data_IF_801407944686
#
_entry.id   IF_801407944686
#
_cell.length_a   1.000
_cell.length_b   1.000
_cell.length_c   1.000
_cell.angle_alpha   90.00
_cell.angle_beta   90.00
_cell.angle_gamma   90.00
#
_symmetry.space_group_name_H-M   'P 1'
#
loop_
_entity.id
_entity.type
_entity.pdbx_description
1 polymer ?
#
# COMPACT_ATOMS: atom_id res chain seq x y z
N UNK A 1 -6.82 -7.30 4.83
CA UNK A 1 -6.70 -8.73 4.27
C UNK A 1 -6.23 -9.59 5.99
N UNK A 2 -6.60 -8.96 6.94
CA UNK A 2 -6.04 -9.56 8.48
C UNK A 2 -7.75 -11.13 8.36
N UNK A 3 -8.83 -10.72 8.23
CA UNK A 3 -9.98 -10.94 7.84
C UNK A 3 -9.97 -12.07 6.29
N UNK A 4 -9.44 -13.50 6.07
CA UNK A 4 -9.14 -14.39 5.34
C UNK A 4 -10.69 -15.10 4.36
N UNK A 5 -12.03 -14.40 5.33
CA UNK A 5 -12.78 -14.78 4.49
C UNK A 5 -13.31 -14.21 3.58
N UNK A 6 -12.80 -12.84 3.09
CA UNK A 6 -13.14 -11.95 2.13
C UNK A 6 -14.44 -11.00 2.23
N UNK A 7 -15.29 -10.84 3.43
CA UNK A 7 -16.09 -10.40 3.76
C UNK A 7 -15.75 -9.60 4.27
N UNK A 8 -14.65 -8.91 4.46
CA UNK A 8 -14.07 -7.27 4.82
C UNK A 8 -14.76 -6.46 4.15
N UNK A 9 -15.27 -5.68 4.72
CA UNK A 9 -15.89 -4.16 4.10
C UNK A 9 -14.50 -3.16 3.69
N UNK A 10 -13.14 -3.67 4.11
CA UNK A 10 -11.64 -2.94 4.04
C UNK A 10 -11.40 -3.88 2.50
N UNK A 11 -11.86 -4.94 2.09
CA UNK A 11 -11.14 -5.55 0.89
C UNK A 11 -11.51 -4.85 -0.50
N UNK A 12 -10.90 -4.90 -1.34
CA UNK A 12 -11.16 -4.03 -2.59
C UNK A 12 -12.39 -4.27 -3.59
N UNK A 13 -12.66 -5.91 -3.34
CA UNK A 13 -13.74 -6.31 -4.14
C UNK A 13 -15.52 -5.04 -3.93
N UNK A 14 -15.10 -4.75 -2.59
CA UNK A 14 -16.67 -4.39 -1.70
C UNK A 14 -16.29 -2.34 -2.33
N UNK A 15 -15.60 -2.14 -2.58
CA UNK A 15 -15.17 -0.50 -3.19
C UNK A 15 -16.35 -0.11 -3.79
N UNK A 16 -16.42 1.20 -3.79
CA UNK A 16 -17.87 1.66 -4.34
C UNK A 16 -16.80 3.31 -5.45
N UNK A 17 -17.54 3.43 -6.42
CA UNK A 17 -16.92 4.34 -7.41
C UNK A 17 -16.83 5.43 -6.51
N UNK A 18 -17.83 6.19 -5.53
CA UNK A 18 -17.54 7.40 -4.82
C UNK A 18 -17.18 6.99 -3.38
N UNK A 19 -15.72 6.89 -3.60
CA UNK A 19 -14.78 6.14 -2.28
C UNK A 19 -13.32 6.42 -2.77
N UNK A 20 -12.80 6.86 -1.72
CA UNK A 20 -11.16 6.75 -1.54
C UNK A 20 -10.68 5.93 -0.90
N UNK A 21 -9.54 4.89 -1.69
CA UNK A 21 -8.75 3.91 -1.04
C UNK A 21 -7.66 4.44 -0.81
N UNK A 22 -6.66 3.75 -0.08
CA UNK A 22 -5.59 4.19 0.66
C UNK A 22 -4.55 2.87 1.00
N UNK A 23 -3.34 2.65 1.37
CA UNK A 23 -3.05 1.68 1.85
C UNK A 23 -2.30 1.81 3.23
N UNK A 24 -2.68 3.13 3.89
CA UNK A 24 -2.82 3.61 5.16
C UNK A 24 -3.12 4.88 5.13
N UNK A 25 -3.15 5.29 6.86
CA UNK A 25 -3.06 6.48 7.18
C UNK A 25 -1.26 6.76 7.78
N UNK A 26 -1.48 7.46 8.68
CA UNK A 26 -0.23 8.17 9.41
C UNK A 26 -0.34 7.31 10.55
N UNK A 27 -1.18 6.66 11.38
CA UNK A 27 -1.16 5.92 12.26
C UNK A 27 -1.18 4.57 11.89
N UNK A 28 -1.47 3.79 10.70
CA UNK A 28 -1.30 2.62 10.27
C UNK A 28 0.08 2.33 10.06
N UNK A 29 0.35 0.46 10.14
CA UNK A 29 1.42 0.29 9.85
C UNK A 29 2.37 0.41 8.31
N UNK A 30 3.05 0.44 7.62
CA UNK A 30 3.66 0.71 6.58
C UNK A 30 3.35 -1.02 5.81
N UNK A 31 3.38 -0.99 4.84
CA UNK A 31 2.56 -2.54 4.15
C UNK A 31 3.54 -3.24 4.62
N UNK A 32 4.94 -2.55 4.85
CA UNK A 32 6.14 -4.20 4.81
C UNK A 32 5.85 -4.55 6.22
N UNK A 33 6.18 -3.42 7.22
CA UNK A 33 5.65 -3.98 8.65
C UNK A 33 4.45 -4.80 8.91
N UNK A 34 3.21 -4.18 8.18
CA UNK A 34 2.19 -4.61 7.95
C UNK A 34 2.28 -6.48 7.82
N UNK A 35 2.74 -6.20 6.51
CA UNK A 35 2.72 -8.02 6.01
C UNK A 35 3.94 -9.23 6.71
N UNK A 36 4.91 -8.13 7.20
CA UNK A 36 5.57 -9.21 8.01
C UNK A 36 5.12 -9.99 9.51
N UNK A 37 3.98 -8.94 9.87
CA UNK A 37 3.38 -9.36 11.18
C UNK A 37 1.95 -10.27 11.01
N UNK A 38 1.84 -10.48 9.58
CA UNK A 38 0.59 -11.61 9.18
C UNK A 38 0.57 -13.14 9.65
N UNK A 39 -0.10 -13.67 9.67
CA UNK A 39 -0.07 -15.00 10.12
C UNK A 39 0.35 -15.34 8.52
N UNK A 40 0.96 -16.87 8.52
CA UNK A 40 1.01 -17.51 7.06
C UNK A 40 0.00 -17.88 6.22
N UNK A 41 -1.23 -18.10 6.94
CA UNK A 41 -2.43 -17.96 5.97
C UNK A 41 -3.11 -16.79 5.91
N UNK A 42 -2.72 -15.62 6.54
CA UNK A 42 -3.12 -14.40 5.86
C UNK A 42 -2.47 -13.80 5.25
N UNK A 43 -0.76 -14.22 5.17
CA UNK A 43 0.34 -13.86 4.27
C UNK A 43 -0.18 -14.62 2.66
N UNK A 44 -0.90 -16.45 2.61
CA UNK A 44 -0.99 -16.91 1.58
C UNK A 44 -2.42 -15.98 0.87
N UNK A 45 -3.69 -16.16 1.71
CA UNK A 45 -4.51 -14.96 1.33
C UNK A 45 -4.20 -13.95 0.74
N UNK A 46 -3.53 -12.90 1.24
CA UNK A 46 -3.35 -12.19 0.66
C UNK A 46 -2.55 -11.92 -0.27
N UNK A 47 -1.73 -12.84 -0.87
CA UNK A 47 -0.33 -12.96 -2.07
C UNK A 47 -1.62 -13.81 -3.28
N UNK A 48 -2.58 -14.59 -3.40
CA UNK A 48 -3.53 -14.63 -3.84
C UNK A 48 -4.21 -13.87 -4.50
N UNK A 49 -4.72 -13.10 -3.13
CA UNK A 49 -5.95 -12.18 -3.67
C UNK A 49 -5.56 -11.44 -4.42
N UNK A 50 -4.06 -10.39 -4.03
CA UNK A 50 -3.48 -9.27 -4.95
C UNK A 50 -2.93 -9.98 -6.73
N UNK A 51 -2.87 -11.14 -6.54
CA UNK A 51 -1.93 -11.68 -7.65
C UNK A 51 -0.61 -11.46 -7.63
N UNK A 52 -0.11 -11.41 -6.41
CA UNK A 52 1.67 -11.73 -6.13
C UNK A 52 2.53 -12.09 -7.09
N UNK A 53 3.33 -11.56 -7.88
CA UNK A 53 3.67 -12.04 -8.64
C UNK A 53 4.96 -12.67 -8.04
N UNK A 54 5.83 -14.25 -8.36
CA UNK A 54 6.99 -14.56 -7.56
C UNK A 54 7.93 -13.08 -8.01
N UNK A 55 8.93 -13.12 -6.52
CA UNK A 55 9.83 -11.88 -6.39
C UNK A 55 9.13 -10.63 -6.47
N UNK A 56 8.11 -10.57 -6.89
CA UNK A 56 7.53 -8.91 -6.46
C UNK A 56 7.51 -8.06 -5.27
N UNK A 57 7.89 -7.36 -4.40
CA UNK A 57 7.92 -6.46 -3.65
C UNK A 57 6.39 -6.40 -3.36
N UNK A 58 6.07 -6.65 -2.03
CA UNK A 58 4.48 -6.64 -1.83
C UNK A 58 4.41 -5.36 -1.80
N UNK A 59 4.92 -4.25 -1.61
CA UNK A 59 4.60 -3.18 -1.28
C UNK A 59 4.01 -2.56 -3.31
N UNK A 60 4.85 -3.14 -4.15
CA UNK A 60 4.43 -3.22 -5.72
C UNK A 60 3.36 -3.73 -5.68
N UNK A 61 2.77 -5.05 -5.08
CA UNK A 61 1.69 -5.76 -5.66
C UNK A 61 0.36 -4.84 -4.83
N UNK A 62 0.72 -4.36 -3.57
CA UNK A 62 -0.43 -3.50 -3.02
C UNK A 62 -0.52 -2.54 -3.72
N UNK A 63 0.36 -1.71 -3.81
CA UNK A 63 -0.19 -0.59 -4.86
C UNK A 63 -0.48 -0.83 -6.61
N UNK A 64 -0.25 -1.85 -6.99
CA UNK A 64 -1.06 -2.09 -8.14
C UNK A 64 -2.49 -2.47 -7.94
N UNK A 65 -2.58 -3.18 -7.05
CA UNK A 65 -4.06 -3.45 -6.61
C UNK A 65 -4.85 -2.32 -6.38
N UNK A 66 -4.54 -1.39 -5.38
CA UNK A 66 -4.73 -0.03 -4.95
C UNK A 66 -5.28 0.64 -6.47
N UNK A 67 -4.41 0.69 -7.26
CA UNK A 67 -4.51 2.02 -8.52
C UNK A 67 -6.14 0.87 -9.60
N UNK A 68 -5.84 -0.19 -9.09
CA UNK A 68 -7.04 -1.03 -9.88
C UNK A 68 -8.48 -1.17 -9.35
N UNK A 69 -8.22 -0.62 -7.92
CA UNK A 69 -9.59 0.03 -7.83
C UNK A 69 -10.80 0.50 -7.95
N UNK A 70 -12.12 0.67 -8.11
CA UNK A 70 -12.88 1.30 -8.35
C UNK A 70 -13.14 2.76 -7.98
N UNK A 71 -12.33 2.66 -6.81
CA UNK A 71 -12.82 4.24 -6.31
C UNK A 71 -12.20 5.56 -6.68
N UNK A 72 -12.81 6.38 -6.73
CA UNK A 72 -12.51 7.72 -7.30
C UNK A 72 -11.11 8.33 -7.35
N UNK A 73 -10.78 8.16 -5.76
CA UNK A 73 -9.20 8.33 -5.69
C UNK A 73 -8.38 7.49 -4.50
N UNK A 74 -7.13 7.40 -5.32
CA UNK A 74 -6.09 6.37 -4.86
C UNK A 74 -5.23 7.13 -4.09
N UNK A 75 -4.91 7.02 -2.57
CA UNK A 75 -3.70 7.75 -2.21
C UNK A 75 -2.95 6.54 -1.54
N UNK A 76 -1.39 6.65 -1.84
CA UNK A 76 -0.49 5.78 -1.05
C UNK A 76 0.87 6.69 -0.41
N UNK A 77 1.15 6.07 0.59
CA UNK A 77 2.27 6.54 1.37
C UNK A 77 3.66 6.62 0.24
N UNK A 78 4.11 7.63 0.98
CA UNK A 78 5.78 7.90 0.08
C UNK A 78 6.69 7.05 0.95
N UNK A 79 5.77 6.24 2.13
CA UNK A 79 6.99 5.06 2.74
C UNK A 79 6.63 3.61 1.64
N UNK A 80 5.77 3.82 1.37
CA UNK A 80 5.14 2.42 0.44
C UNK A 80 5.45 2.69 -0.80
N UNK A 81 5.27 3.96 -1.33
CA UNK A 81 6.01 3.89 -3.30
C UNK A 81 7.58 3.60 -2.83
N UNK A 82 8.36 4.09 -1.99
CA UNK A 82 10.04 3.65 -1.65
C UNK A 82 10.09 2.32 -1.36
N UNK A 83 9.32 1.35 -0.74
CA UNK A 83 9.30 -0.04 -0.04
C UNK A 83 10.61 0.47 1.34
N UNK A 84 9.95 0.88 1.89
CA UNK A 84 10.61 1.12 3.19
C UNK A 84 9.92 0.16 4.49
N UNK A 85 10.93 -0.19 5.33
CA UNK A 85 10.60 -0.84 6.89
C UNK A 85 9.73 0.02 7.34
N UNK A 86 9.20 -0.78 8.82
CA UNK A 86 8.36 -0.05 9.67
C UNK A 86 8.73 0.88 10.00
N UNK A 87 10.47 0.79 10.35
CA UNK A 87 10.90 2.34 11.08
C UNK A 87 10.73 3.39 10.80
N UNK A 88 10.25 3.45 9.17
CA UNK A 88 9.55 4.68 8.49
C UNK A 88 8.01 5.22 8.81
N UNK A 89 7.73 4.28 9.60
CA UNK A 89 6.41 4.84 9.88
C UNK A 89 6.15 6.32 10.64
N UNK A 90 5.27 7.26 10.08
CA UNK A 90 5.20 8.50 10.48
C UNK A 90 4.66 8.62 11.69
N UNK A 91 4.01 7.55 12.55
CA UNK A 91 3.44 7.84 13.74
C UNK A 91 3.35 6.51 14.32
N UNK A 92 3.95 6.43 15.70
CA UNK A 92 3.51 5.36 16.40
C UNK A 92 2.32 5.55 17.77
N UNK A 93 1.14 4.90 17.27
CA UNK A 93 -0.17 5.64 17.89
C UNK A 93 0.21 4.93 19.49
N UNK A 94 0.14 6.00 20.59
CA UNK A 94 0.18 5.78 22.15
C UNK A 94 1.61 6.00 22.76
N UNK A 95 2.25 6.55 21.55
CA UNK A 95 3.90 6.39 22.27
C UNK A 95 4.43 7.99 22.00
N UNK A 96 5.46 8.68 22.79
CA UNK A 96 6.26 9.77 22.59
C UNK A 96 7.28 9.18 21.85
N UNK A 97 7.75 10.98 21.45
CA UNK A 97 9.27 10.71 20.77
C UNK A 97 9.78 10.76 19.44
N UNK A 98 9.55 9.87 19.01
CA UNK A 98 9.91 9.66 17.43
C UNK A 98 8.71 9.80 16.47
N UNK A 99 7.84 10.15 16.65
CA UNK A 99 6.64 10.23 15.46
C UNK A 99 6.81 11.87 14.92
N UNK A 100 6.03 11.67 13.85
CA UNK A 100 6.33 12.82 13.11
C UNK A 100 7.97 13.37 12.15
N UNK A 101 8.68 12.36 12.62
CA UNK A 101 10.05 12.79 12.36
C UNK A 101 10.26 11.93 10.84
N UNK A 102 9.96 10.82 10.10
CA UNK A 102 10.17 10.63 8.86
C UNK A 102 10.67 11.65 8.43
N UNK A 103 11.60 11.62 7.13
CA UNK A 103 11.74 12.40 5.63
C UNK A 103 12.38 11.38 5.30
N UNK A 104 11.89 11.48 3.77
CA UNK A 104 12.22 11.04 2.27
C UNK A 104 13.56 11.82 2.16
N UNK A 105 14.66 10.77 2.14
CA UNK A 105 15.79 11.64 1.38
C UNK A 105 15.75 12.14 -0.34
N UNK A 106 16.98 13.29 -0.23
CA UNK A 106 17.05 13.39 -1.96
C UNK A 106 17.38 11.61 -2.69
N UNK A 107 17.14 11.55 -3.88
CA UNK A 107 17.61 10.48 -4.96
C UNK A 107 16.58 9.21 -4.09
N UNK A 108 15.79 8.99 -3.00
CA UNK A 108 15.37 7.69 -3.11
C UNK A 108 14.00 7.63 -3.79
N UNK A 109 13.45 8.41 -4.67
CA UNK A 109 12.77 8.20 -5.51
C UNK A 109 13.37 8.21 -7.36
N UNK A 110 14.04 6.55 -7.38
CA UNK A 110 14.75 5.95 -8.34
C UNK A 110 13.39 6.76 -9.76
N UNK A 111 14.41 5.97 -11.25
CA UNK A 111 14.11 5.88 -12.11
C UNK A 111 12.83 4.27 -12.67
N UNK A 112 13.39 3.79 -11.78
CA UNK A 112 12.44 2.33 -11.87
C UNK A 112 10.76 2.89 -10.56
N UNK A 113 11.22 3.62 -9.36
CA UNK A 113 10.14 3.82 -8.77
C UNK A 113 8.91 5.03 -9.91
N UNK A 114 9.68 5.62 -10.37
CA UNK A 114 8.57 6.41 -11.28
C UNK A 114 8.23 5.79 -12.75
N UNK A 115 8.64 4.90 -13.34
CA UNK A 115 8.74 4.12 -14.28
C UNK A 115 7.66 3.25 -13.77
N UNK A 116 7.14 2.82 -12.82
CA UNK A 116 6.16 2.01 -12.11
C UNK A 116 5.27 2.69 -11.71
N UNK A 117 5.19 3.82 -10.88
CA UNK A 117 4.04 4.73 -10.69
C UNK A 117 3.53 4.95 -12.10
N UNK A 118 4.07 5.59 -13.15
CA UNK A 118 3.46 6.15 -14.26
C UNK A 118 3.18 4.36 -15.12
N UNK A 119 3.42 3.63 -15.33
CA UNK A 119 2.76 2.23 -15.68
C UNK A 119 1.63 2.13 -15.08
N UNK A 120 1.22 2.11 -13.62
CA UNK A 120 -0.03 1.69 -12.91
C UNK A 120 -1.27 2.68 -13.10
N UNK A 121 -0.45 3.69 -13.41
CA UNK A 121 -1.15 5.23 -13.44
C UNK A 121 -1.94 5.36 -15.16
N UNK A 122 -1.34 5.22 -15.66
CA UNK A 122 -1.48 5.05 -16.73
C UNK A 122 -2.48 3.95 -17.71
N UNK A 123 -1.83 2.57 -16.72
CA UNK A 123 -2.88 1.24 -16.94
C UNK A 123 -4.07 1.24 -16.46
N UNK A 124 -4.74 1.96 -15.41
CA UNK A 124 -6.02 2.09 -14.75
C UNK A 124 -6.18 3.53 -14.78
N UNK A 125 -6.28 4.02 -16.06
CA UNK A 125 -6.31 5.25 -16.51
C UNK A 125 -6.63 6.84 -15.68
N UNK A 126 -5.65 7.19 -14.50
CA UNK A 126 -5.81 7.59 -13.20
C UNK A 126 -5.50 8.92 -13.54
N UNK A 127 -4.62 9.12 -14.30
CA UNK A 127 -4.39 10.64 -14.83
C UNK A 127 -4.53 11.43 -15.91
N UNK A 128 -6.25 11.30 -15.73
CA UNK A 128 -6.65 12.31 -16.85
C UNK A 128 -7.90 12.47 -16.48
N UNK A 129 -8.13 12.85 -15.06
CA UNK A 129 -9.24 13.31 -14.67
C UNK A 129 -9.23 15.04 -14.26
#
# INVERSE_FOLDING_TARGET
FYDTTGNSIDIPHVYTHHSVAYTGTHDNEVINGWYDNLTQEQRDYTDAYINRRQGEPITRALLRTLFATVSNTAIATMQDILDKPENSRTNFPNTVGENWKWRMLPGEITVDKKEFLTDITERYNRGNN
#
